data_IF_123454395846
#
_entry.id   IF_123454395846
#
_cell.length_a   1.000
_cell.length_b   1.000
_cell.length_c   1.000
_cell.angle_alpha   90.00
_cell.angle_beta   90.00
_cell.angle_gamma   90.00
#
_symmetry.space_group_name_H-M   'P 1'
#
loop_
_entity.id
_entity.type
_entity.pdbx_description
1 polymer ?
#
# COMPACT_ATOMS: atom_id res chain seq x y z
N UNK A 1 65.84 13.65 1.42
CA UNK A 1 66.04 13.92 2.88
C UNK A 1 65.23 14.48 3.37
N UNK A 2 64.47 14.58 4.39
CA UNK A 2 64.98 14.83 5.64
C UNK A 2 63.83 13.98 6.89
N UNK A 3 64.64 14.00 7.73
CA UNK A 3 64.72 13.90 8.85
C UNK A 3 63.32 13.35 10.08
N UNK A 4 63.16 12.39 10.40
CA UNK A 4 62.29 11.96 11.24
C UNK A 4 62.45 12.34 12.71
N UNK A 5 60.99 12.70 13.38
CA UNK A 5 61.38 12.89 14.53
C UNK A 5 60.64 12.37 15.60
N UNK A 6 60.96 11.15 16.36
CA UNK A 6 60.35 10.17 17.41
C UNK A 6 59.76 11.89 18.29
N UNK A 7 58.86 11.06 19.19
CA UNK A 7 58.28 11.86 20.24
C UNK A 7 58.06 10.58 21.00
N UNK A 8 58.64 10.78 22.00
CA UNK A 8 58.84 9.57 23.65
C UNK A 8 57.52 10.36 24.26
N UNK A 9 56.75 9.41 25.22
CA UNK A 9 55.58 10.06 25.98
C UNK A 9 56.18 8.99 27.31
N UNK A 10 56.05 9.27 28.48
CA UNK A 10 56.40 9.00 29.54
C UNK A 10 55.23 7.80 30.13
N UNK A 11 55.49 6.72 30.66
CA UNK A 11 54.68 6.30 31.35
C UNK A 11 54.38 6.39 32.92
N UNK A 12 53.41 6.91 33.31
CA UNK A 12 53.39 7.10 34.79
C UNK A 12 52.48 5.92 35.89
N UNK A 13 53.28 5.54 36.56
CA UNK A 13 53.12 4.69 37.31
C UNK A 13 52.76 5.02 38.78
N UNK A 14 51.00 4.40 38.66
CA UNK A 14 49.84 5.24 40.09
C UNK A 14 50.46 3.68 40.79
N UNK A 15 50.20 3.64 41.98
CA UNK A 15 50.77 2.98 43.35
C UNK A 15 49.30 2.52 43.48
N UNK A 16 48.29 2.05 43.33
CA UNK A 16 46.53 1.44 44.56
C UNK A 16 47.61 0.70 46.07
N UNK A 17 46.90 2.16 46.66
CA UNK A 17 46.91 1.72 48.31
C UNK A 17 45.24 1.04 48.31
N UNK A 18 45.56 -0.36 48.94
CA UNK A 18 44.19 -1.00 49.57
C UNK A 18 43.52 -1.06 50.63
N UNK A 19 42.29 -0.39 51.39
CA UNK A 19 41.79 -0.43 52.59
C UNK A 19 41.52 -2.10 52.84
N UNK A 20 41.42 -1.89 54.17
CA UNK A 20 41.03 -3.24 54.98
C UNK A 20 39.86 -3.26 55.11
N UNK A 21 39.47 -4.48 55.22
CA UNK A 21 38.10 -5.14 55.04
C UNK A 21 37.86 -5.23 56.76
N UNK A 22 36.60 -4.54 57.31
CA UNK A 22 35.65 -4.71 58.37
C UNK A 22 34.58 -5.33 58.28
N UNK A 23 34.54 -6.32 59.07
CA UNK A 23 33.31 -7.30 58.81
C UNK A 23 31.95 -6.69 59.65
N UNK A 24 30.75 -6.82 58.93
CA UNK A 24 29.59 -6.54 58.96
C UNK A 24 28.71 -7.67 59.34
N UNK A 25 28.55 -8.21 60.34
CA UNK A 25 26.88 -9.21 60.54
C UNK A 25 25.99 -8.62 59.85
N UNK A 26 25.51 -9.23 58.79
CA UNK A 26 24.47 -9.16 58.41
C UNK A 26 23.38 -10.14 59.15
N UNK A 27 22.33 -9.55 59.27
CA UNK A 27 20.61 -9.84 59.84
C UNK A 27 19.93 -10.30 58.91
N UNK A 28 19.46 -11.92 59.21
CA UNK A 28 18.59 -12.51 58.27
C UNK A 28 17.24 -11.41 57.70
N UNK A 29 17.39 -10.98 56.42
CA UNK A 29 16.26 -9.97 55.88
C UNK A 29 14.68 -11.16 55.79
N UNK A 30 13.45 -11.16 56.07
CA UNK A 30 12.87 -11.32 55.95
C UNK A 30 12.41 -12.31 54.16
N UNK A 31 12.42 -13.28 53.70
CA UNK A 31 11.62 -13.79 52.68
C UNK A 31 10.23 -13.34 52.21
N UNK A 32 10.23 -12.37 51.34
CA UNK A 32 9.07 -11.52 50.90
C UNK A 32 8.24 -12.48 49.72
N UNK A 33 7.21 -12.85 49.64
CA UNK A 33 6.32 -13.50 49.38
C UNK A 33 6.74 -13.57 47.73
N UNK A 34 6.06 -14.24 46.58
CA UNK A 34 6.45 -14.44 45.22
C UNK A 34 5.94 -13.20 44.60
N UNK A 35 6.51 -12.02 44.02
CA UNK A 35 5.97 -11.28 43.45
C UNK A 35 5.38 -11.87 42.19
N UNK A 36 3.95 -11.66 41.91
CA UNK A 36 3.23 -12.18 41.15
C UNK A 36 4.19 -11.46 39.53
N UNK A 37 4.32 -12.54 38.79
CA UNK A 37 5.30 -12.13 37.64
C UNK A 37 4.40 -10.64 36.69
N UNK A 38 4.79 -10.19 36.55
CA UNK A 38 3.76 -8.79 35.59
C UNK A 38 3.86 -9.51 34.89
N UNK A 39 2.33 -10.02 34.19
CA UNK A 39 2.32 -10.46 33.02
C UNK A 39 2.33 -9.55 32.01
N UNK A 40 3.22 -10.33 30.97
CA UNK A 40 4.27 -9.68 30.04
C UNK A 40 3.21 -8.98 28.84
N UNK A 41 2.69 -7.44 28.91
CA UNK A 41 2.34 -6.99 27.74
C UNK A 41 2.54 -7.32 26.57
N UNK A 42 1.58 -8.01 26.00
CA UNK A 42 1.29 -8.57 24.77
C UNK A 42 1.82 -7.27 23.51
N UNK A 43 2.63 -7.16 23.27
CA UNK A 43 3.08 -6.43 22.41
C UNK A 43 2.21 -6.54 21.04
N UNK A 44 1.33 -5.33 21.00
CA UNK A 44 0.61 -5.26 19.79
C UNK A 44 1.09 -5.21 18.53
N UNK A 45 0.58 -6.35 17.57
CA UNK A 45 0.97 -6.77 16.40
C UNK A 45 1.56 -5.51 15.52
N UNK A 46 2.29 -5.38 14.84
CA UNK A 46 3.15 -3.71 13.82
C UNK A 46 1.82 -4.10 12.97
N UNK A 47 1.98 -3.00 12.68
CA UNK A 47 0.32 -2.47 11.91
C UNK A 47 1.34 -3.07 9.87
N UNK A 48 0.17 -3.78 9.48
CA UNK A 48 0.16 -4.32 7.98
C UNK A 48 -1.17 -3.50 6.91
N UNK A 49 -0.16 -3.54 5.89
CA UNK A 49 -1.47 -3.02 4.46
C UNK A 49 -1.27 -4.53 3.61
N UNK A 50 -2.61 -4.34 3.68
CA UNK A 50 -3.20 -5.24 2.13
C UNK A 50 -3.90 -4.20 1.40
N UNK A 51 -2.97 -3.72 0.23
CA UNK A 51 -3.09 -3.22 -0.89
C UNK A 51 -4.02 -4.02 -1.88
N UNK A 52 -4.75 -3.73 -2.73
CA UNK A 52 -5.86 -4.62 -3.36
C UNK A 52 -5.92 -3.90 -4.60
N UNK A 53 -5.45 -4.21 -6.02
CA UNK A 53 -5.86 -2.94 -6.91
C UNK A 53 -6.51 -4.19 -8.36
N UNK A 54 -7.85 -3.84 -8.59
CA UNK A 54 -8.85 -4.58 -9.24
C UNK A 54 -8.81 -3.71 -10.76
N UNK A 55 -7.83 -4.19 -11.36
CA UNK A 55 -7.73 -3.90 -13.15
C UNK A 55 -8.69 -3.36 -13.74
N UNK A 56 -9.32 -2.15 -13.95
CA UNK A 56 -10.23 -2.21 -14.50
C UNK A 56 -12.06 -1.75 -14.09
N UNK A 57 -11.45 -1.95 -12.57
CA UNK A 57 -12.98 -1.90 -12.14
C UNK A 57 -13.71 -0.54 -12.19
N UNK A 58 -15.02 -0.60 -12.64
CA UNK A 58 -16.03 0.20 -13.01
C UNK A 58 -16.77 0.46 -11.44
N UNK A 59 -16.64 1.18 -10.57
CA UNK A 59 -17.91 1.61 -9.41
C UNK A 59 -19.16 1.82 -10.32
N UNK A 60 -19.77 1.90 -11.09
CA UNK A 60 -21.24 2.20 -11.76
C UNK A 60 -21.57 0.83 -11.97
N UNK A 61 -20.83 -0.06 -11.93
CA UNK A 61 -20.70 -1.48 -12.02
C UNK A 61 -21.01 -2.42 -10.85
N UNK A 62 -20.32 -1.94 -10.10
CA UNK A 62 -20.33 -2.54 -9.07
C UNK A 62 -21.85 -1.95 -7.94
N UNK A 63 -21.84 -0.62 -8.49
CA UNK A 63 -23.51 -0.17 -8.11
C UNK A 63 -24.90 -0.75 -8.60
N UNK A 64 -24.60 -1.31 -9.72
CA UNK A 64 -25.78 -1.73 -10.68
C UNK A 64 -25.44 -3.31 -10.32
N UNK A 65 -24.69 -3.77 -9.81
CA UNK A 65 -24.72 -5.59 -9.41
C UNK A 65 -25.42 -5.24 -8.25
N UNK A 66 -25.02 -4.18 -6.98
CA UNK A 66 -25.43 -4.16 -5.86
C UNK A 66 -25.21 -4.97 -4.96
N UNK A 67 -25.71 -5.31 -3.89
CA UNK A 67 -24.85 -6.20 -2.53
C UNK A 67 -25.54 -7.64 -2.72
N UNK A 68 -25.75 -7.60 -3.93
CA UNK A 68 -26.37 -9.50 -4.21
C UNK A 68 -25.13 -9.79 -4.84
N UNK A 69 -24.80 -8.40 -6.05
CA UNK A 69 -23.94 -9.28 -6.70
C UNK A 69 -22.32 -8.80 -6.48
N UNK A 70 -21.65 -8.08 -5.71
CA UNK A 70 -21.01 -7.74 -4.75
C UNK A 70 -20.94 -7.54 -3.69
N UNK A 71 -21.33 -8.22 -2.55
CA UNK A 71 -21.77 -8.50 -1.08
C UNK A 71 -20.35 -8.29 -0.64
N UNK A 72 -19.04 -8.39 -1.01
CA UNK A 72 -17.69 -8.44 -0.28
C UNK A 72 -17.56 -6.55 -0.39
N UNK A 73 -17.65 -6.24 -1.35
CA UNK A 73 -17.12 -4.71 -1.80
C UNK A 73 -18.15 -3.67 -0.84
N UNK A 74 -19.25 -4.53 -0.99
CA UNK A 74 -20.51 -3.46 -0.65
C UNK A 74 -20.53 -3.71 1.22
N UNK A 75 -19.96 -4.73 1.45
CA UNK A 75 -19.25 -5.02 3.26
C UNK A 75 -18.53 -4.40 3.66
N UNK A 76 -17.00 -4.22 2.64
CA UNK A 76 -16.32 -3.34 3.01
C UNK A 76 -16.22 -1.59 2.88
N UNK A 77 -17.14 -1.41 2.10
CA UNK A 77 -17.98 0.28 1.61
C UNK A 77 -18.99 0.33 3.28
N UNK A 78 -19.50 -0.50 3.56
CA UNK A 78 -20.76 -0.71 4.49
C UNK A 78 -20.06 -0.08 6.14
N UNK A 79 -18.73 -1.43 6.29
CA UNK A 79 -18.13 -1.31 7.54
C UNK A 79 -16.37 0.00 8.01
N UNK A 80 -16.27 0.33 6.48
CA UNK A 80 -15.22 1.04 6.23
C UNK A 80 -15.28 2.43 5.75
N UNK A 81 -14.43 2.91 5.61
CA UNK A 81 -13.69 3.89 5.05
C UNK A 81 -13.63 4.38 3.35
N UNK A 82 -14.97 4.56 2.57
CA UNK A 82 -14.71 4.39 1.01
C UNK A 82 -15.04 5.51 0.15
N UNK A 83 -15.19 5.79 -1.01
CA UNK A 83 -15.99 5.98 -2.31
C UNK A 83 -15.77 5.32 -3.07
N UNK A 84 -17.05 5.57 -4.15
CA UNK A 84 -17.13 5.04 -5.38
C UNK A 84 -16.47 6.36 -6.54
N UNK A 85 -16.62 7.34 -6.08
CA UNK A 85 -16.27 8.45 -6.63
C UNK A 85 -14.94 9.25 -6.93
N UNK A 86 -13.96 8.21 -6.38
CA UNK A 86 -12.48 8.44 -6.61
C UNK A 86 -11.88 8.86 -8.03
N UNK A 87 -10.76 9.21 -8.64
CA UNK A 87 -10.17 9.59 -9.56
C UNK A 87 -8.64 9.21 -9.70
N UNK A 88 -8.51 8.17 -10.75
CA UNK A 88 -7.39 8.01 -11.51
C UNK A 88 -6.18 9.20 -11.68
N UNK A 89 -5.13 9.05 -12.39
CA UNK A 89 -4.55 9.84 -12.71
C UNK A 89 -4.68 10.67 -14.08
N UNK A 90 -4.78 11.75 -13.97
CA UNK A 90 -5.53 12.57 -14.93
C UNK A 90 -4.58 12.22 -16.54
N UNK A 91 -3.58 12.31 -16.75
CA UNK A 91 -2.56 11.93 -17.91
C UNK A 91 -3.08 10.86 -18.75
N UNK A 92 -2.82 9.45 -18.02
CA UNK A 92 -3.51 8.62 -18.65
C UNK A 92 -3.99 7.16 -17.55
N UNK A 93 -5.18 6.57 -18.72
CA UNK A 93 -6.43 5.69 -17.65
C UNK A 93 -5.99 4.38 -18.32
N UNK A 94 -4.81 3.81 -18.03
CA UNK A 94 -3.78 2.84 -18.32
C UNK A 94 -3.12 1.72 -17.70
N UNK A 95 -3.19 0.18 -17.42
CA UNK A 95 -2.69 -0.39 -16.31
C UNK A 95 -1.22 0.24 -15.78
N UNK A 96 -0.67 0.12 -16.57
CA UNK A 96 1.03 0.40 -16.18
C UNK A 96 1.15 1.91 -15.33
N UNK A 97 0.35 2.92 -16.11
CA UNK A 97 0.72 4.30 -16.15
C UNK A 97 -0.10 4.16 -14.32
N UNK A 98 -1.32 3.64 -14.32
CA UNK A 98 -2.08 3.76 -13.25
C UNK A 98 -1.30 3.10 -11.90
N UNK A 99 -1.31 1.70 -12.22
CA UNK A 99 -0.06 1.11 -10.84
C UNK A 99 1.05 1.55 -10.46
N UNK A 100 1.81 2.77 -11.39
CA UNK A 100 2.80 3.16 -11.06
C UNK A 100 2.24 4.47 -10.32
N UNK A 101 1.39 5.32 -10.82
CA UNK A 101 0.61 5.93 -9.54
C UNK A 101 0.07 5.42 -8.49
N UNK A 102 -0.56 4.23 -8.39
CA UNK A 102 -0.92 3.93 -6.83
C UNK A 102 0.14 3.33 -5.98
N UNK A 103 1.72 2.94 -6.54
CA UNK A 103 2.52 2.95 -5.88
C UNK A 103 3.70 3.72 -5.30
N UNK A 104 3.04 5.33 -6.11
CA UNK A 104 4.40 6.38 -5.96
C UNK A 104 4.27 7.71 -5.66
N UNK A 105 2.19 7.35 -6.02
CA UNK A 105 1.28 8.66 -4.99
C UNK A 105 1.58 9.88 -6.13
N UNK A 106 2.49 9.83 -7.03
CA UNK A 106 2.61 10.91 -8.56
C UNK A 106 1.95 10.87 -9.47
N UNK A 107 1.83 11.77 -10.09
CA UNK A 107 0.89 12.03 -11.68
C UNK A 107 1.58 11.20 -12.65
N UNK A 108 1.42 11.11 -13.89
CA UNK A 108 2.43 10.70 -14.93
C UNK A 108 3.83 11.60 -15.72
N UNK A 109 2.92 12.74 -15.72
CA UNK A 109 4.01 13.63 -16.81
C UNK A 109 5.43 14.17 -15.86
N UNK A 110 6.26 13.16 -15.94
CA UNK A 110 8.09 13.41 -15.74
C UNK A 110 8.23 14.61 -15.58
N UNK A 111 8.40 15.51 -16.64
CA UNK A 111 8.19 17.09 -16.87
C UNK A 111 7.81 18.82 -15.43
N UNK A 112 6.63 17.27 -14.94
CA UNK A 112 6.20 17.84 -13.35
C UNK A 112 6.25 17.08 -12.31
N UNK A 113 7.12 16.30 -12.33
CA UNK A 113 7.78 15.50 -11.25
C UNK A 113 7.40 14.31 -10.79
N UNK A 114 6.57 13.57 -12.09
CA UNK A 114 5.59 12.53 -12.40
C UNK A 114 6.50 11.59 -12.79
N UNK A 115 5.71 10.19 -12.36
CA UNK A 115 6.52 8.95 -12.71
C UNK A 115 7.27 8.85 -13.93
N UNK A 116 7.00 9.12 -15.52
CA UNK A 116 7.32 9.37 -16.44
C UNK A 116 6.71 8.35 -17.52
N UNK A 117 5.81 7.09 -16.51
CA UNK A 117 5.84 5.79 -17.20
C UNK A 117 4.28 6.36 -18.26
N UNK A 118 4.66 6.32 -19.41
CA UNK A 118 3.44 6.92 -20.82
C UNK A 118 3.49 5.46 -21.64
N UNK A 119 3.99 4.24 -20.97
CA UNK A 119 3.49 3.31 -22.00
C UNK A 119 2.75 2.20 -21.15
N UNK A 120 1.87 1.39 -21.77
CA UNK A 120 1.31 0.34 -21.42
C UNK A 120 1.56 -1.15 -21.80
N UNK A 121 2.49 -1.38 -22.26
CA UNK A 121 2.87 -2.86 -22.89
C UNK A 121 4.43 -3.33 -21.56
N UNK A 122 4.54 -4.65 -21.99
CA UNK A 122 5.74 -4.86 -21.09
C UNK A 122 6.99 -4.43 -22.07
N UNK A 123 8.05 -4.56 -21.16
CA UNK A 123 9.13 -3.47 -21.53
C UNK A 123 10.73 -4.11 -20.92
N UNK A 124 11.21 -4.99 -21.48
CA UNK A 124 12.01 -5.41 -20.29
C UNK A 124 13.14 -4.48 -20.24
N UNK A 125 14.25 -4.61 -18.93
CA UNK A 125 15.01 -3.46 -18.81
C UNK A 125 14.84 -2.00 -18.41
N UNK A 126 13.25 -1.84 -18.97
CA UNK A 126 12.84 -0.29 -18.62
C UNK A 126 12.44 -0.06 -16.50
N UNK A 127 12.71 0.91 -16.34
CA UNK A 127 12.46 1.03 -14.73
C UNK A 127 11.91 2.00 -14.54
N UNK A 128 11.12 2.93 -13.80
CA UNK A 128 10.49 3.76 -13.25
C UNK A 128 11.25 4.84 -13.59
N UNK A 129 12.55 4.86 -12.75
CA UNK A 129 13.40 5.29 -12.71
C UNK A 129 13.93 5.86 -14.09
N UNK A 130 13.98 5.05 -14.91
CA UNK A 130 14.82 5.67 -16.44
C UNK A 130 13.36 6.37 -17.07
N UNK A 131 12.29 6.20 -16.61
CA UNK A 131 11.19 6.58 -17.44
C UNK A 131 11.17 8.52 -17.05
N UNK A 132 11.69 8.48 -15.41
CA UNK A 132 11.71 10.00 -14.88
C UNK A 132 12.90 10.85 -15.41
N UNK A 133 13.96 9.89 -15.67
CA UNK A 133 14.57 10.56 -15.76
C UNK A 133 15.70 11.14 -14.46
N UNK A 134 15.47 10.28 -13.13
CA UNK A 134 15.72 10.73 -11.65
C UNK A 134 15.03 9.46 -11.23
N UNK A 135 16.13 9.97 -9.93
CA UNK A 135 15.59 8.96 -8.43
C UNK A 135 13.50 9.37 -8.23
N UNK A 136 12.94 7.74 -8.41
CA UNK A 136 11.43 7.68 -8.10
C UNK A 136 11.52 6.80 -6.69
N UNK A 137 10.87 7.37 -5.76
CA UNK A 137 10.45 6.56 -4.22
C UNK A 137 9.05 5.74 -4.36
N UNK A 138 9.06 4.98 -3.58
CA UNK A 138 7.32 4.36 -3.46
C UNK A 138 7.30 3.52 -2.48
N UNK A 139 6.11 3.18 -2.13
CA UNK A 139 5.26 2.76 -0.92
C UNK A 139 6.59 1.63 -0.31
N UNK A 140 6.49 0.88 -1.65
CA UNK A 140 7.85 -0.45 -1.47
C UNK A 140 9.31 0.22 -1.19
N UNK A 141 9.58 1.21 -1.58
CA UNK A 141 11.15 1.88 -1.16
C UNK A 141 11.37 2.20 0.55
N UNK A 142 10.04 3.13 0.71
CA UNK A 142 9.60 3.76 1.98
C UNK A 142 9.43 2.74 3.26
N UNK A 143 8.75 1.16 2.46
CA UNK A 143 8.47 0.24 3.72
C UNK A 143 9.99 -0.54 3.96
N UNK A 144 11.09 -0.91 3.00
CA UNK A 144 12.01 -1.54 2.48
C UNK A 144 13.07 -0.47 3.71
N UNK A 145 13.04 0.84 3.99
CA UNK A 145 13.90 1.83 4.53
C UNK A 145 13.92 1.56 6.03
N UNK A 146 12.59 1.23 6.77
CA UNK A 146 12.25 1.07 7.71
C UNK A 146 12.29 0.10 8.19
N UNK A 147 13.09 -0.76 7.29
CA UNK A 147 13.19 -2.51 8.23
C UNK A 147 12.05 -3.39 7.26
N UNK A 148 10.48 -2.89 7.57
CA UNK A 148 9.90 -3.73 6.19
C UNK A 148 9.93 -4.65 5.80
N UNK A 149 9.12 -5.40 5.23
CA UNK A 149 9.03 -6.29 3.79
C UNK A 149 7.88 -6.11 3.12
N UNK A 150 8.04 -6.14 1.92
CA UNK A 150 6.97 -6.23 0.80
C UNK A 150 6.70 -7.59 -0.36
N UNK A 151 5.88 -7.64 -0.25
CA UNK A 151 5.31 -8.79 -1.41
C UNK A 151 4.27 -8.17 -2.23
N UNK A 152 4.67 -8.29 -3.85
CA UNK A 152 3.29 -8.31 -5.03
C UNK A 152 2.98 -9.70 -5.72
N UNK A 153 1.86 -9.37 -5.97
CA UNK A 153 1.44 -10.99 -6.45
C UNK A 153 0.27 -10.23 -7.48
N UNK A 154 0.65 -10.60 -8.90
CA UNK A 154 0.30 -9.49 -9.87
C UNK A 154 0.10 -10.67 -11.47
N UNK A 155 -1.00 -10.41 -11.47
CA UNK A 155 -1.79 -10.91 -12.73
C UNK A 155 -1.13 -10.87 -14.02
N UNK A 156 -0.41 -9.45 -14.75
CA UNK A 156 0.19 -9.19 -15.77
C UNK A 156 1.52 -9.15 -15.37
N UNK A 157 2.37 -9.62 -16.82
CA UNK A 157 3.51 -9.46 -16.79
C UNK A 157 4.40 -8.27 -16.78
N UNK A 158 3.35 -7.01 -17.36
CA UNK A 158 4.17 -5.90 -17.45
C UNK A 158 4.38 -4.74 -16.19
N UNK A 159 3.51 -5.45 -15.05
CA UNK A 159 3.79 -4.90 -13.87
C UNK A 159 5.27 -5.63 -13.24
N UNK A 160 5.87 -6.47 -13.82
CA UNK A 160 7.06 -6.48 -13.66
C UNK A 160 8.05 -5.37 -12.80
N UNK A 161 7.88 -4.72 -14.08
CA UNK A 161 8.28 -3.02 -14.24
C UNK A 161 8.88 -2.64 -12.19
N UNK A 162 7.72 -3.00 -11.56
CA UNK A 162 7.77 -2.17 -10.30
C UNK A 162 8.65 -2.96 -9.78
N UNK A 163 8.56 -4.64 -9.69
CA UNK A 163 10.09 -5.47 -9.07
C UNK A 163 11.31 -4.57 -9.62
N UNK A 164 11.78 -4.45 -11.11
CA UNK A 164 12.85 -4.07 -11.72
C UNK A 164 13.03 -2.67 -10.65
N UNK A 165 12.51 -1.42 -10.57
CA UNK A 165 12.45 -0.39 -10.18
C UNK A 165 12.63 -0.54 -9.01
N UNK A 166 12.32 -1.59 -8.17
CA UNK A 166 12.40 -1.68 -6.75
C UNK A 166 13.09 -2.61 -6.28
N UNK A 167 14.20 -3.78 -7.27
CA UNK A 167 14.64 -4.83 -6.48
C UNK A 167 15.21 -4.94 -5.38
N UNK A 168 15.49 -4.10 -4.44
CA UNK A 168 15.73 -4.68 -2.95
C UNK A 168 14.63 -4.03 -2.06
N UNK A 169 13.54 -3.47 -2.49
CA UNK A 169 12.38 -3.31 -1.81
C UNK A 169 10.78 -4.13 -2.07
N UNK A 170 11.23 -5.67 -2.82
CA UNK A 170 10.12 -6.42 -3.40
C UNK A 170 10.93 -7.95 -2.47
N UNK A 171 10.61 -8.23 -1.66
CA UNK A 171 11.21 -9.63 -0.96
C UNK A 171 10.56 -11.03 -2.12
N UNK A 172 8.90 -10.85 -2.28
CA UNK A 172 8.37 -11.83 -3.05
C UNK A 172 7.83 -10.68 -3.67
N UNK A 173 7.89 -11.74 -5.73
CA UNK A 173 7.25 -11.42 -6.38
C UNK A 173 6.67 -12.60 -7.14
N UNK A 174 5.21 -12.55 -7.42
CA UNK A 174 4.68 -13.94 -7.87
C UNK A 174 4.07 -12.86 -9.41
N UNK A 175 4.27 -13.41 -10.59
CA UNK A 175 3.35 -13.38 -11.52
C UNK A 175 2.54 -14.67 -11.80
N UNK A 176 1.09 -14.60 -12.01
CA UNK A 176 0.39 -15.57 -12.48
C UNK A 176 -0.92 -14.99 -13.06
N UNK A 177 -0.93 -15.61 -14.00
CA UNK A 177 -2.06 -15.13 -14.85
C UNK A 177 -3.75 -15.35 -14.44
N UNK A 178 -3.84 -16.78 -13.53
CA UNK A 178 -4.80 -17.27 -13.04
C UNK A 178 -5.11 -16.24 -11.32
N UNK A 179 -6.04 -15.46 -11.62
CA UNK A 179 -6.32 -14.81 -10.15
C UNK A 179 -6.78 -15.76 -8.90
N UNK A 180 -7.19 -17.12 -9.19
CA UNK A 180 -7.54 -17.70 -8.25
C UNK A 180 -6.17 -17.70 -7.83
N UNK A 181 -5.35 -18.12 -8.44
CA UNK A 181 -3.66 -18.72 -8.19
C UNK A 181 -3.00 -17.64 -7.63
N UNK A 182 -2.84 -16.49 -7.54
CA UNK A 182 -2.63 -14.90 -7.38
C UNK A 182 -3.31 -14.64 -6.10
N UNK A 183 -4.46 -14.93 -5.47
CA UNK A 183 -4.97 -15.17 -4.43
C UNK A 183 -4.69 -15.78 -3.39
N UNK A 184 -4.41 -17.14 -3.49
CA UNK A 184 -4.08 -18.07 -3.34
C UNK A 184 -2.88 -18.61 -2.61
N UNK A 185 -1.91 -17.76 -3.85
CA UNK A 185 -0.49 -17.06 -3.23
C UNK A 185 -0.33 -16.16 -2.11
N UNK A 186 -0.84 -15.23 -2.37
CA UNK A 186 -0.68 -14.25 -1.41
C UNK A 186 -1.33 -14.23 -0.30
N UNK A 187 -2.71 -14.80 0.10
CA UNK A 187 -3.04 -15.92 1.66
C UNK A 187 -2.31 -16.36 1.62
N UNK A 188 -1.37 -17.48 1.42
CA UNK A 188 -0.54 -18.22 1.74
C UNK A 188 1.12 -17.24 2.35
N UNK A 189 1.26 -16.21 1.53
CA UNK A 189 2.07 -15.51 1.90
C UNK A 189 1.93 -14.41 3.21
N UNK A 190 0.36 -14.39 3.10
CA UNK A 190 -0.17 -13.02 4.17
C UNK A 190 -0.06 -14.23 6.03
N UNK A 191 -0.12 -15.44 5.58
CA UNK A 191 0.00 -16.22 6.80
C UNK A 191 1.30 -16.70 7.45
N UNK A 192 1.93 -16.90 6.22
CA UNK A 192 3.38 -17.34 6.67
C UNK A 192 4.80 -16.53 6.94
N UNK A 193 4.36 -14.75 6.79
CA UNK A 193 5.32 -14.13 6.60
C UNK A 193 4.80 -12.62 7.35
N UNK A 194 5.45 -11.86 8.06
CA UNK A 194 5.32 -10.75 8.50
C UNK A 194 5.87 -9.57 7.62
N UNK A 195 4.80 -9.29 6.66
CA UNK A 195 4.99 -8.17 5.26
C UNK A 195 4.29 -6.93 6.00
N UNK A 196 5.16 -6.16 5.77
CA UNK A 196 4.36 -4.27 6.20
C UNK A 196 3.79 -4.14 5.25
N UNK A 197 3.86 -4.51 3.95
CA UNK A 197 3.21 -4.10 2.68
C UNK A 197 2.94 -5.18 1.50
N UNK A 198 1.86 -5.62 1.53
CA UNK A 198 1.26 -6.65 0.36
C UNK A 198 0.49 -6.01 -0.76
N UNK A 199 0.79 -6.36 -2.00
CA UNK A 199 -0.10 -5.68 -3.05
C UNK A 199 -0.76 -6.51 -4.08
N UNK A 200 -1.90 -6.85 -4.22
CA UNK A 200 -2.55 -7.80 -5.00
C UNK A 200 -3.03 -7.15 -6.18
N UNK A 201 -2.75 -7.34 -7.34
CA UNK A 201 -3.65 -7.45 -8.53
C UNK A 201 -3.94 -8.23 -9.34
N UNK A 202 -5.58 -7.82 -9.68
CA UNK A 202 -6.35 -8.77 -10.21
C UNK A 202 -7.08 -8.47 -11.43
N UNK A 203 -6.50 -9.23 -12.38
CA UNK A 203 -6.53 -8.90 -14.29
C UNK A 203 -7.71 -8.60 -14.63
N UNK A 204 -8.80 -9.61 -14.27
CA UNK A 204 -9.65 -10.10 -14.69
C UNK A 204 -10.79 -8.94 -14.89
N UNK A 205 -11.58 -8.37 -14.63
CA UNK A 205 -12.40 -7.53 -15.01
C UNK A 205 -11.73 -6.67 -16.43
N UNK A 206 -10.57 -6.05 -16.24
CA UNK A 206 -10.42 -5.55 -17.22
C UNK A 206 -9.86 -6.16 -18.44
N UNK A 207 -9.35 -7.54 -18.46
CA UNK A 207 -9.15 -8.43 -19.64
C UNK A 207 -10.74 -9.22 -19.95
N UNK A 208 -11.64 -8.96 -19.18
CA UNK A 208 -13.29 -9.35 -19.76
C UNK A 208 -13.71 -8.12 -20.24
N UNK A 209 -13.47 -6.77 -20.07
CA UNK A 209 -13.36 -5.69 -20.62
C UNK A 209 -13.11 -5.56 -22.02
N UNK A 210 -11.59 -5.83 -22.26
CA UNK A 210 -11.08 -5.83 -23.48
C UNK A 210 -11.86 -7.04 -24.53
N UNK A 211 -12.04 -8.10 -24.16
CA UNK A 211 -12.33 -9.06 -24.51
C UNK A 211 -14.14 -9.04 -25.19
N UNK A 212 -14.42 -8.44 -24.30
CA UNK A 212 -15.72 -8.51 -24.40
C UNK A 212 -16.88 -7.07 -23.89
N UNK A 213 -16.12 -6.07 -24.12
CA UNK A 213 -16.68 -4.63 -23.45
C UNK A 213 -17.12 -4.73 -22.22
N UNK A 214 -16.66 -3.48 -21.81
CA UNK A 214 -16.48 -2.93 -20.35
C UNK A 214 -18.20 -2.78 -19.90
N UNK A 215 -18.61 -3.43 -18.89
CA UNK A 215 -20.18 -3.51 -18.68
C UNK A 215 -20.85 -4.40 -19.42
N UNK A 216 -20.23 -5.23 -20.51
CA UNK A 216 -20.96 -6.53 -20.59
C UNK A 216 -21.02 -7.68 -19.64
N UNK A 217 -21.66 -9.33 -20.05
CA UNK A 217 -22.12 -9.47 -19.32
C UNK A 217 -20.41 -10.62 -18.63
N UNK A 218 -19.91 -10.71 -19.49
CA UNK A 218 -18.93 -11.42 -19.23
C UNK A 218 -18.17 -10.80 -18.18
N UNK A 219 -17.97 -9.08 -18.56
CA UNK A 219 -17.33 -8.18 -17.42
C UNK A 219 -17.92 -8.21 -16.57
N UNK A 220 -19.07 -7.93 -16.06
CA UNK A 220 -19.71 -8.45 -14.74
C UNK A 220 -19.80 -9.64 -13.90
N UNK A 221 -19.41 -10.61 -14.71
CA UNK A 221 -18.95 -11.97 -14.35
C UNK A 221 -17.40 -11.66 -13.63
N UNK A 222 -16.64 -10.97 -14.39
CA UNK A 222 -15.71 -10.98 -13.47
C UNK A 222 -15.15 -10.22 -12.92
N UNK A 223 -16.64 -8.96 -12.44
CA UNK A 223 -16.32 -8.40 -10.93
C UNK A 223 -16.80 -8.79 -10.64
N UNK A 224 -17.76 -9.91 -10.53
CA UNK A 224 -18.50 -10.41 -9.25
C UNK A 224 -17.29 -11.85 -9.13
N UNK A 225 -16.45 -12.60 -9.56
CA UNK A 225 -15.49 -13.22 -9.59
C UNK A 225 -14.31 -12.22 -8.70
N UNK A 226 -13.81 -10.99 -9.33
CA UNK A 226 -13.14 -10.13 -8.04
C UNK A 226 -13.64 -10.27 -6.85
N UNK A 227 -14.47 -10.23 -6.51
CA UNK A 227 -15.73 -9.63 -5.12
C UNK A 227 -14.84 -10.81 -4.55
N UNK A 228 -15.51 -11.98 -5.16
CA UNK A 228 -15.63 -13.07 -4.03
C UNK A 228 -13.99 -13.76 -4.14
N UNK A 229 -12.95 -13.05 -4.96
CA UNK A 229 -11.17 -13.51 -4.43
C UNK A 229 -11.21 -12.34 -3.74
N UNK A 230 -11.40 -11.19 -3.46
CA UNK A 230 -11.07 -9.96 -2.30
C UNK A 230 -11.47 -10.62 -0.97
N UNK A 231 -12.96 -11.17 -1.00
CA UNK A 231 -13.80 -11.86 0.11
C UNK A 231 -12.52 -12.79 0.78
N UNK A 232 -12.13 -13.51 -0.03
CA UNK A 232 -10.87 -14.74 0.34
C UNK A 232 -9.92 -13.84 0.86
N UNK A 233 -9.01 -12.80 0.46
CA UNK A 233 -8.31 -12.13 1.05
C UNK A 233 -8.81 -11.62 2.31
N UNK A 234 -9.92 -11.14 2.66
CA UNK A 234 -10.64 -10.59 3.30
C UNK A 234 -10.89 -11.79 4.83
N UNK A 235 -11.22 -12.63 4.39
CA UNK A 235 -11.70 -13.75 5.50
C UNK A 235 -10.10 -14.34 5.44
N UNK A 236 -9.22 -14.60 5.15
CA UNK A 236 -8.04 -14.29 5.39
C UNK A 236 -7.40 -13.79 6.57
N UNK A 237 -7.71 -12.67 6.32
CA UNK A 237 -7.49 -11.22 7.40
C UNK A 237 -7.74 -11.65 8.57
N UNK A 238 -9.50 -11.84 8.53
CA UNK A 238 -9.91 -12.31 9.82
C UNK A 238 -10.46 -13.20 10.14
N UNK A 239 -10.22 -14.55 9.76
CA UNK A 239 -9.56 -15.92 10.30
C UNK A 239 -8.67 -16.03 10.88
N UNK A 240 -7.44 -15.05 10.92
CA UNK A 240 -6.63 -15.01 11.48
C UNK A 240 -6.08 -13.67 12.36
N UNK A 241 -6.21 -14.41 13.74
CA UNK A 241 -6.33 -12.95 15.02
C UNK A 241 -5.21 -12.24 14.94
N UNK A 242 -3.73 -12.77 14.74
CA UNK A 242 -3.00 -11.38 14.14
C UNK A 242 -2.67 -10.73 13.07
N UNK A 243 -3.39 -11.56 12.09
CA UNK A 243 -3.88 -10.60 10.89
C UNK A 243 -5.10 -9.69 11.26
N UNK A 244 -6.25 -10.21 12.16
CA UNK A 244 -7.06 -9.35 12.29
C UNK A 244 -7.19 -7.84 13.09
N UNK A 245 -5.77 -8.35 13.99
CA UNK A 245 -5.60 -6.82 14.55
C UNK A 245 -4.47 -5.83 13.82
N UNK A 246 -3.79 -6.04 12.90
CA UNK A 246 -2.96 -5.57 12.21
C UNK A 246 -3.25 -5.18 10.84
N UNK A 247 -4.06 -6.04 10.04
CA UNK A 247 -3.89 -6.36 8.83
C UNK A 247 -5.03 -4.57 8.52
N UNK A 248 -4.70 -3.68 7.97
CA UNK A 248 -5.39 -2.82 7.08
C UNK A 248 -5.67 -3.20 5.52
N UNK A 249 -7.12 -3.39 4.90
CA UNK A 249 -6.98 -3.39 3.33
C UNK A 249 -6.78 -2.10 2.68
N UNK A 250 -6.44 -2.04 1.76
CA UNK A 250 -6.55 -0.51 1.09
C UNK A 250 -7.05 -1.33 -0.59
N UNK A 251 -8.12 -1.31 -0.98
CA UNK A 251 -8.38 -1.31 -2.70
C UNK A 251 -9.09 -0.39 -2.91
N UNK A 252 -8.25 -0.48 -4.12
CA UNK A 252 -8.87 0.84 -5.47
C UNK A 252 -8.96 -0.05 -6.77
N UNK A 253 -8.78 0.45 -7.67
CA UNK A 253 -8.36 0.35 -9.24
C UNK A 253 -7.87 1.16 -9.96
N UNK A 254 -6.74 0.87 -10.91
CA UNK A 254 -6.11 1.59 -11.77
C UNK A 254 -6.79 2.32 -13.06
N UNK A 255 -7.73 2.09 -13.34
CA UNK A 255 -8.90 3.32 -14.20
C UNK A 255 -10.02 2.03 -14.22
N UNK A 256 -11.27 2.91 -15.38
CA UNK A 256 -12.21 2.38 -15.35
C UNK A 256 -12.24 1.16 -17.45
N UNK A 257 -13.19 1.88 -17.82
CA UNK A 257 -13.17 1.48 -19.48
C UNK A 257 -14.13 1.57 -19.62
N UNK A 258 -14.47 1.83 -21.31
CA UNK A 258 -16.18 1.77 -21.86
C UNK A 258 -15.65 1.38 -23.43
N UNK A 259 -16.70 0.57 -23.91
CA UNK A 259 -16.69 -0.32 -25.14
C UNK A 259 -15.26 -1.49 -24.86
N UNK A 260 -14.52 -1.94 -25.62
CA UNK A 260 -13.05 -2.35 -25.55
C UNK A 260 -12.04 -1.61 -25.12
N UNK A 261 -12.13 -0.66 -24.30
CA UNK A 261 -10.76 0.10 -24.62
C UNK A 261 -10.77 1.12 -23.26
N UNK A 262 -10.21 1.86 -22.32
CA UNK A 262 -9.88 2.99 -21.67
C UNK A 262 -8.49 3.46 -21.78
N UNK A 263 -7.93 3.91 -23.24
CA UNK A 263 -7.04 4.53 -23.06
C UNK A 263 -7.33 6.18 -23.65
N UNK A 264 -8.47 6.32 -23.33
CA UNK A 264 -8.86 8.09 -24.05
C UNK A 264 -9.11 8.56 -22.56
N UNK A 265 -8.17 9.35 -22.34
CA UNK A 265 -8.10 9.85 -20.99
C UNK A 265 -8.99 11.23 -20.52
N UNK A 266 -10.08 11.52 -21.98
CA UNK A 266 -11.09 12.44 -22.09
C UNK A 266 -11.94 11.88 -21.54
N UNK A 267 -12.48 10.21 -21.41
CA UNK A 267 -13.60 9.84 -20.83
C UNK A 267 -13.43 9.85 -19.41
N UNK A 268 -14.82 10.65 -18.54
CA UNK A 268 -14.83 10.55 -17.22
C UNK A 268 -14.89 8.82 -16.76
N UNK A 269 -15.11 8.19 -17.50
CA UNK A 269 -15.74 6.61 -16.85
C UNK A 269 -14.33 5.73 -17.07
N UNK A 270 -13.49 6.13 -17.79
CA UNK A 270 -11.90 5.71 -17.84
C UNK A 270 -11.18 6.32 -16.15
N UNK A 271 -11.84 7.62 -15.85
CA UNK A 271 -11.17 8.05 -14.97
C UNK A 271 -11.68 7.90 -13.23
N UNK A 272 -13.01 7.18 -13.34
CA UNK A 272 -13.78 6.75 -12.09
C UNK A 272 -13.56 5.52 -11.74
N UNK A 273 -13.11 5.71 -10.30
CA UNK A 273 -12.55 4.49 -9.52
C UNK A 273 -12.90 4.54 -8.56
N UNK A 274 -13.20 3.29 -7.56
CA UNK A 274 -13.31 3.22 -6.55
C UNK A 274 -12.43 2.98 -5.42
N UNK A 275 -12.34 3.55 -4.20
CA UNK A 275 -11.41 3.58 -3.24
C UNK A 275 -11.96 3.18 -1.88
N UNK A 276 -11.49 2.02 -1.31
CA UNK A 276 -11.93 1.67 -0.05
C UNK A 276 -10.81 1.40 1.17
N UNK A 277 -11.28 1.24 1.82
CA UNK A 277 -10.09 1.33 3.01
C UNK A 277 -11.21 0.55 4.50
N UNK A 278 -10.49 -0.68 5.11
CA UNK A 278 -11.22 -1.50 5.48
C UNK A 278 -10.37 -2.38 6.67
N UNK A 279 -10.41 -2.32 7.90
CA UNK A 279 -9.62 -3.08 8.66
C UNK A 279 -9.51 -2.34 10.17
N UNK A 280 -8.97 -2.70 11.16
CA UNK A 280 -8.58 -2.26 12.54
C UNK A 280 -8.59 -0.56 12.74
N UNK A 281 -9.42 -0.33 13.69
CA UNK A 281 -9.04 1.51 13.81
C UNK A 281 -9.82 1.95 12.29
N UNK A 282 -10.28 1.56 11.30
CA UNK A 282 -10.50 2.22 10.09
C UNK A 282 -12.65 2.90 10.91
N UNK A 283 -12.56 3.91 10.68
CA UNK A 283 -14.18 4.55 10.34
C UNK A 283 -14.70 4.50 9.24
N UNK A 284 -16.24 4.06 10.10
CA UNK A 284 -17.03 3.40 8.42
C UNK A 284 -17.51 4.86 7.62
N UNK A 285 -18.12 5.23 7.05
CA UNK A 285 -18.08 6.29 6.51
C UNK A 285 -17.93 6.84 4.98
N UNK A 286 -18.17 7.88 4.15
CA UNK A 286 -17.93 8.05 2.41
C UNK A 286 -16.73 9.21 3.35
N UNK A 287 -15.27 8.82 2.34
CA UNK A 287 -14.20 9.46 2.20
C UNK A 287 -14.21 11.24 2.01
N UNK A 288 -15.02 11.60 1.42
CA UNK A 288 -15.55 12.87 1.39
C UNK A 288 -16.09 13.48 2.40
N UNK A 289 -16.86 13.08 3.18
CA UNK A 289 -17.70 13.12 4.34
C UNK A 289 -16.46 13.62 5.71
N UNK A 290 -15.76 12.34 5.66
CA UNK A 290 -14.73 11.92 6.75
C UNK A 290 -13.68 12.76 6.50
N UNK A 291 -13.66 13.67 5.16
CA UNK A 291 -12.11 14.33 4.66
C UNK A 291 -12.77 15.79 4.16
N UNK A 292 -13.19 16.46 5.36
CA UNK A 292 -13.22 17.89 4.47
C UNK A 292 -12.58 18.69 3.64
N UNK A 293 -11.28 18.09 3.78
CA UNK A 293 -10.24 19.04 2.88
C UNK A 293 -10.12 18.45 1.30
N UNK A 294 -10.36 17.11 1.37
CA UNK A 294 -11.09 16.53 -0.25
C UNK A 294 -12.08 16.96 -0.64
N UNK A 295 -12.46 16.92 -1.72
CA UNK A 295 -13.90 17.35 -2.62
C UNK A 295 -14.38 16.39 -3.31
N UNK A 296 -15.40 15.50 -3.43
CA UNK A 296 -16.13 15.34 -4.46
C UNK A 296 -16.20 15.53 -5.57
N UNK A 297 -15.64 15.02 -6.36
CA UNK A 297 -15.21 15.54 -7.74
C UNK A 297 -16.98 15.94 -8.53
N UNK A 298 -18.18 15.16 -8.35
CA UNK A 298 -19.18 14.54 -8.70
C UNK A 298 -18.66 14.56 -10.13
N UNK A 299 -19.19 15.11 -11.19
CA UNK A 299 -18.62 14.32 -12.97
C UNK A 299 -17.58 14.74 -13.49
N UNK A 300 -16.57 15.79 -12.70
CA UNK A 300 -15.52 16.87 -13.36
C UNK A 300 -14.38 15.47 -13.10
N UNK A 301 -13.67 16.16 -13.56
CA UNK A 301 -12.17 15.44 -13.92
C UNK A 301 -11.16 16.90 -13.09
N UNK A 302 -11.23 17.09 -11.93
CA UNK A 302 -10.39 17.85 -11.45
C UNK A 302 -8.62 17.97 -11.81
N UNK A 303 -7.92 19.02 -12.32
CA UNK A 303 -6.49 19.06 -12.30
C UNK A 303 -5.39 19.26 -10.92
N UNK A 304 -5.08 18.87 -10.82
CA UNK A 304 -4.08 18.80 -9.61
C UNK A 304 -3.53 20.60 -9.34
N UNK A 305 -4.02 20.99 -9.33
CA UNK A 305 -3.65 22.59 -9.17
C UNK A 305 -5.03 23.14 -8.18
N UNK A 306 -6.20 22.70 -8.15
CA UNK A 306 -6.85 22.46 -7.55
C UNK A 306 -6.68 22.51 -5.94
N UNK A 307 -7.55 23.42 -4.91
CA UNK A 307 -6.95 23.57 -3.96
C UNK A 307 -7.37 22.00 -2.86
N UNK A 308 -8.97 21.89 -3.27
CA UNK A 308 -8.98 20.64 -2.80
C UNK A 308 -9.09 19.64 -3.78
N UNK A 309 -8.73 18.69 -3.49
CA UNK A 309 -8.29 17.72 -4.49
C UNK A 309 -9.06 16.49 -4.09
N UNK A 310 -9.72 15.70 -5.42
CA UNK A 310 -10.47 14.30 -4.91
C UNK A 310 -9.52 13.67 -4.36
N UNK A 311 -10.06 12.42 -3.28
CA UNK A 311 -9.61 11.00 -3.25
C UNK A 311 -9.32 10.53 -5.16
N UNK A 312 -7.68 10.18 -5.00
CA UNK A 312 -6.53 8.97 -6.48
C UNK A 312 -6.42 8.14 -5.68
N UNK A 313 -6.20 7.10 -6.61
CA UNK A 313 -5.72 6.00 -6.89
C UNK A 313 -4.25 6.02 -6.24
N UNK A 314 -3.66 6.96 -6.57
CA UNK A 314 -2.44 6.92 -6.14
C UNK A 314 -2.16 7.59 -4.46
N UNK A 315 -3.41 7.94 -3.62
CA UNK A 315 -3.19 8.19 -2.63
C UNK A 315 -3.18 7.14 -2.36
N UNK A 316 -3.46 6.30 -2.26
CA UNK A 316 -3.07 3.95 -1.79
C UNK A 316 -1.11 4.46 -1.75
N UNK A 317 -0.56 4.95 -1.91
CA UNK A 317 0.79 5.02 -1.73
C UNK A 317 0.95 5.83 -0.35
N UNK A 318 0.80 6.90 0.11
CA UNK A 318 1.07 7.52 1.14
C UNK A 318 0.37 7.26 2.44
N UNK A 319 -1.24 6.68 1.67
CA UNK A 319 -2.21 6.42 3.10
C UNK A 319 -1.81 5.13 3.14
N UNK A 320 -1.48 4.05 2.58
CA UNK A 320 -0.58 3.09 2.77
C UNK A 320 0.73 3.15 3.93
N UNK A 321 1.54 4.35 3.87
CA UNK A 321 2.64 4.69 4.58
C UNK A 321 2.35 5.21 6.13
N UNK A 322 1.08 6.09 6.23
CA UNK A 322 0.31 6.32 7.37
C UNK A 322 0.33 5.49 8.03
N UNK A 323 -0.92 4.63 7.51
CA UNK A 323 -1.51 3.54 8.05
C UNK A 323 0.15 2.19 8.52
N UNK A 324 0.96 2.61 8.53
CA UNK A 324 2.14 2.22 8.66
C UNK A 324 3.31 2.56 10.00
N UNK A 325 2.71 4.07 10.20
CA UNK A 325 3.31 5.35 10.94
C UNK A 325 4.78 5.88 10.13
N UNK A 326 4.40 4.94 8.81
CA UNK A 326 5.95 5.75 8.11
C UNK A 326 5.69 6.70 7.18
N UNK A 327 6.85 8.16 7.15
CA UNK A 327 6.18 9.27 6.46
C UNK A 327 6.07 9.54 4.61
N UNK A 328 5.38 10.01 4.35
CA UNK A 328 5.42 10.22 2.94
C UNK A 328 6.34 9.79 1.78
N UNK A 329 5.63 9.19 0.48
CA UNK A 329 6.72 8.84 -0.17
C UNK A 329 7.77 10.18 -0.63
N UNK A 330 9.17 10.23 -0.97
CA UNK A 330 9.33 11.60 -1.07
C UNK A 330 9.06 11.79 -2.54
N UNK A 331 8.62 13.14 -2.75
CA UNK A 331 7.74 13.99 -4.00
C UNK A 331 7.10 13.21 -4.94
N UNK A 332 5.77 12.34 -3.72
CA UNK A 332 4.53 12.01 -3.82
C UNK A 332 4.06 13.69 -4.01
N UNK A 333 2.70 13.44 -4.93
CA UNK A 333 1.77 14.72 -5.03
C UNK A 333 0.24 14.12 -5.33
N UNK A 334 -0.06 12.90 -4.27
CA UNK A 334 -1.09 12.72 -3.94
C UNK A 334 -0.82 12.15 -2.40
N UNK A 335 -1.79 12.63 -1.54
CA UNK A 335 -1.36 12.60 0.05
C UNK A 335 -0.53 12.61 0.02
N UNK A 336 0.26 13.95 -0.32
CA UNK A 336 2.00 13.89 0.40
C UNK A 336 1.81 14.38 1.68
N UNK A 337 0.89 15.37 2.24
CA UNK A 337 0.46 15.23 3.76
C UNK A 337 0.00 14.67 4.59
N UNK A 338 -0.06 13.73 3.91
CA UNK A 338 -0.94 12.24 4.74
C UNK A 338 -2.29 13.15 5.32
N UNK A 339 -2.75 13.78 4.75
CA UNK A 339 -3.98 14.24 5.47
C UNK A 339 -5.43 13.70 4.93
N UNK A 340 -5.07 12.64 4.21
CA UNK A 340 -6.33 11.65 4.19
C UNK A 340 -6.67 10.47 5.28
N UNK A 341 -7.75 11.40 5.90
CA UNK A 341 -7.80 10.39 7.58
C UNK A 341 -8.90 9.12 7.11
N UNK A 342 -8.57 7.99 7.67
CA UNK A 342 -9.31 6.74 7.44
C UNK A 342 -9.52 6.48 9.25
N UNK A 343 -8.91 7.03 10.09
CA UNK A 343 -9.75 6.76 11.64
C UNK A 343 -10.33 7.55 12.00
N UNK A 344 -10.77 7.17 13.33
CA UNK A 344 -11.74 8.24 13.77
C UNK A 344 -10.71 9.39 15.05
N UNK A 345 -11.13 10.11 15.13
CA UNK A 345 -10.42 11.36 15.63
C UNK A 345 -10.34 10.82 16.74
#
# INVERSE_FOLDING_TARGET
MPVRRLLTVPVTLVLALAPAAACSRAEPVPLDAPTTGAAGSATEPAPRVLAVSVDGLRPDVVERLGAEGTPVLHRLLAEGAGTLNARTARERTETLPGHTTEVTGRRVDAGRGGHGVTWNEHRGGTTVQGAAGGPVRSVLSEVRRSGGGSALFVGKQKLSLLRRSWPRAVDRFVLESDPRRVVARARRDLARHERAFTFVHLASPDTAGHDHGFGSAAYRDAVREADRLVGRLVARVESTPRLASSVRVVLTSDHGGTGTRHDDALLLVNHTVPFVVWGPGVSAGDLYDLNPDYRDPGDARPGYRRARQPVRNGDLANLSLDLLGLPAVPGSQMNHEQDLDVTAP
#
